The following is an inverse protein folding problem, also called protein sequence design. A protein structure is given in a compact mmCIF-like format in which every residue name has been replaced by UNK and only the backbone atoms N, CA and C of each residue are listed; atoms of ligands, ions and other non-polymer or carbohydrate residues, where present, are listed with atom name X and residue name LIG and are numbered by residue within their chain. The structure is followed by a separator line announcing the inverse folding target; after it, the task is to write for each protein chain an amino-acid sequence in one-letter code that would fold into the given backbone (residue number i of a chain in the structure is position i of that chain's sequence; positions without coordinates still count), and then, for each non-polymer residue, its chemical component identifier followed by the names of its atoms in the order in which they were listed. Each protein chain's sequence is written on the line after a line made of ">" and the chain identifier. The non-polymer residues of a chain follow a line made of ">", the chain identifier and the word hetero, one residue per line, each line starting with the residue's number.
data_IF_544046919750
#
_entry.id   IF_544046919750
#
_cell.length_a   1.000
_cell.length_b   1.000
_cell.length_c   1.000
_cell.angle_alpha   90.00
_cell.angle_beta   90.00
_cell.angle_gamma   90.00
#
_symmetry.space_group_name_H-M   'P 1'
#
loop_
_entity.id
_entity.type
_entity.pdbx_description
1 polymer ?
#
# COMPACT_ATOMS: atom_id res chain seq x y z
N UNK A 1 22.75 14.17 -19.98
CA UNK A 1 21.63 14.08 -18.92
C UNK A 1 22.66 13.08 -17.55
N UNK A 2 22.31 13.84 -16.80
CA UNK A 2 22.59 13.43 -15.33
C UNK A 2 22.37 11.72 -15.33
N UNK A 3 23.89 10.82 -14.83
CA UNK A 3 23.43 9.39 -15.21
C UNK A 3 22.22 8.83 -13.65
N UNK A 4 21.33 8.30 -15.01
CA UNK A 4 20.54 7.31 -13.72
C UNK A 4 20.99 6.79 -12.66
N UNK A 5 20.39 7.26 -11.12
CA UNK A 5 20.19 6.82 -9.91
C UNK A 5 20.01 5.09 -10.07
N UNK A 6 19.61 4.56 -11.51
CA UNK A 6 19.23 2.96 -11.28
C UNK A 6 20.29 2.44 -12.27
N UNK A 7 20.82 2.73 -12.87
CA UNK A 7 21.97 2.46 -14.11
C UNK A 7 22.53 1.19 -13.17
N UNK A 8 23.21 1.63 -11.66
CA UNK A 8 24.11 0.11 -11.69
C UNK A 8 23.53 -0.16 -10.40
N UNK A 9 21.85 -0.21 -10.05
CA UNK A 9 21.55 -1.12 -9.32
C UNK A 9 20.59 -1.80 -9.53
N UNK A 10 20.44 -3.14 -8.64
CA UNK A 10 19.40 -4.02 -8.65
C UNK A 10 18.82 -3.71 -7.84
N UNK A 11 17.23 -3.97 -8.12
CA UNK A 11 16.16 -3.93 -7.72
C UNK A 11 15.74 -5.34 -7.01
N UNK A 12 15.82 -5.71 -6.00
CA UNK A 12 14.27 -6.97 -5.89
C UNK A 12 12.94 -6.45 -5.08
N UNK A 13 11.90 -6.90 -6.19
CA UNK A 13 10.66 -6.05 -5.50
C UNK A 13 9.70 -7.09 -5.30
N UNK A 14 9.71 -7.31 -3.84
CA UNK A 14 8.48 -8.75 -3.91
C UNK A 14 7.08 -7.90 -3.34
N UNK A 15 6.59 -8.58 -4.02
CA UNK A 15 5.10 -8.39 -4.25
C UNK A 15 5.05 -7.40 -5.74
N UNK A 16 6.39 -7.61 -6.31
CA UNK A 16 6.11 -6.63 -7.69
C UNK A 16 5.24 -7.31 -8.89
N UNK A 17 4.26 -8.15 -9.06
CA UNK A 17 3.45 -8.38 -9.45
C UNK A 17 2.10 -8.36 -9.15
N UNK A 18 2.01 -7.53 -7.87
CA UNK A 18 0.77 -7.11 -7.10
C UNK A 18 0.15 -5.63 -8.31
N UNK A 19 -0.88 -5.20 -7.09
CA UNK A 19 -1.54 -3.83 -7.62
C UNK A 19 -0.10 -2.88 -7.57
N UNK A 20 -0.25 -2.80 -6.10
CA UNK A 20 1.21 -1.27 -5.89
C UNK A 20 2.10 -1.84 -6.91
N UNK A 21 3.04 -3.22 -6.84
CA UNK A 21 4.34 -3.26 -7.32
C UNK A 21 4.40 -3.25 -8.71
N UNK A 22 3.20 -3.60 -9.55
CA UNK A 22 3.16 -3.50 -10.90
C UNK A 22 3.50 -2.18 -11.14
N UNK A 23 2.89 -0.94 -10.57
CA UNK A 23 3.33 0.26 -10.74
C UNK A 23 4.11 0.98 -10.26
N UNK A 24 5.22 0.37 -8.89
CA UNK A 24 6.71 0.50 -8.58
C UNK A 24 7.36 0.01 -9.94
N UNK A 25 7.09 -1.21 -10.41
CA UNK A 25 7.89 -1.91 -11.45
C UNK A 25 7.79 -0.59 -12.76
N UNK A 26 7.16 -0.19 -13.20
CA UNK A 26 6.91 0.68 -14.01
C UNK A 26 7.85 2.16 -13.94
N UNK A 27 7.24 2.93 -12.55
CA UNK A 27 8.33 3.77 -11.99
C UNK A 27 9.58 2.98 -12.04
N UNK A 28 9.95 2.40 -11.78
CA UNK A 28 11.57 2.21 -11.75
C UNK A 28 12.34 2.03 -13.46
N UNK A 29 11.01 1.01 -13.91
CA UNK A 29 11.75 1.12 -15.65
C UNK A 29 11.99 2.54 -16.07
N UNK A 30 11.21 3.56 -15.75
CA UNK A 30 11.01 4.74 -16.31
C UNK A 30 11.84 5.69 -15.70
N UNK A 31 12.33 5.20 -14.43
CA UNK A 31 13.90 5.75 -13.91
C UNK A 31 15.06 5.04 -13.76
N UNK A 32 15.44 4.42 -15.06
CA UNK A 32 16.27 3.73 -15.70
C UNK A 32 16.64 2.48 -14.99
N UNK A 33 15.60 2.28 -14.48
CA UNK A 33 16.64 0.36 -13.48
C UNK A 33 16.15 -0.45 -14.92
N UNK A 34 17.23 -1.11 -14.87
CA UNK A 34 17.82 -2.45 -15.92
C UNK A 34 17.44 -3.97 -15.14
N UNK A 35 17.69 -3.91 -13.74
CA UNK A 35 18.08 -5.04 -13.55
C UNK A 35 17.13 -4.92 -12.62
N UNK A 36 15.62 -5.97 -12.42
CA UNK A 36 14.86 -6.07 -11.52
C UNK A 36 14.06 -7.66 -11.03
N UNK A 37 14.58 -7.85 -9.80
CA UNK A 37 13.81 -9.17 -9.50
C UNK A 37 13.09 -9.55 -8.57
N UNK A 38 11.96 -10.30 -9.59
CA UNK A 38 10.45 -9.93 -9.23
C UNK A 38 10.13 -11.80 -8.16
N UNK A 39 10.17 -11.71 -7.07
CA UNK A 39 10.06 -12.87 -6.61
C UNK A 39 8.59 -13.16 -6.83
N UNK A 40 8.35 -14.71 -7.26
CA UNK A 40 7.21 -15.03 -7.67
C UNK A 40 6.18 -15.85 -6.36
N UNK A 41 5.16 -15.66 -5.88
CA UNK A 41 4.44 -16.58 -4.68
C UNK A 41 4.77 -18.06 -5.04
N UNK A 42 4.83 -18.17 -6.18
CA UNK A 42 4.74 -19.93 -6.47
C UNK A 42 5.72 -20.26 -6.62
N UNK A 43 7.27 -19.80 -6.46
CA UNK A 43 8.52 -20.12 -6.31
C UNK A 43 8.84 -19.97 -5.05
N UNK A 44 8.49 -19.08 -4.03
CA UNK A 44 9.28 -18.51 -2.82
C UNK A 44 8.25 -18.37 -1.96
N UNK A 45 7.76 -19.12 -1.05
CA UNK A 45 6.79 -18.57 0.23
C UNK A 45 7.67 -17.73 1.05
N UNK A 46 7.36 -16.24 1.10
CA UNK A 46 7.79 -14.99 1.89
C UNK A 46 7.55 -15.78 3.46
N UNK A 47 6.52 -16.79 3.73
CA UNK A 47 6.37 -16.63 5.06
C UNK A 47 6.99 -18.15 5.77
N UNK A 48 7.89 -18.72 4.64
CA UNK A 48 8.80 -19.50 5.31
C UNK A 48 10.28 -19.44 5.21
N UNK A 49 11.00 -18.78 5.97
CA UNK A 49 12.87 -18.78 6.10
C UNK A 49 13.53 -19.19 5.18
N UNK A 50 13.27 -20.55 5.25
CA UNK A 50 14.38 -21.23 3.73
C UNK A 50 13.73 -20.33 2.74
N UNK A 51 12.62 -20.37 2.19
CA UNK A 51 12.27 -19.53 0.20
C UNK A 51 12.84 -18.25 0.53
N UNK A 52 12.60 -17.12 1.98
CA UNK A 52 13.58 -16.40 2.05
C UNK A 52 15.02 -16.19 1.75
N UNK A 53 15.44 -17.57 2.18
CA UNK A 53 17.04 -17.49 2.13
C UNK A 53 17.36 -17.98 0.87
N UNK A 54 16.90 -18.82 -0.18
CA UNK A 54 16.45 -19.29 -1.07
C UNK A 54 16.40 -17.88 -2.13
N UNK A 55 15.35 -17.16 -2.07
CA UNK A 55 14.97 -16.22 -2.83
C UNK A 55 16.76 -15.02 -2.48
N UNK A 56 17.18 -14.89 -1.49
CA UNK A 56 18.62 -13.80 -1.31
C UNK A 56 19.31 -14.53 -2.50
N UNK A 57 19.87 -16.03 -2.19
CA UNK A 57 20.75 -17.15 -2.79
C UNK A 57 20.47 -16.51 -4.02
N UNK A 58 19.51 -16.93 -5.00
CA UNK A 58 18.80 -16.73 -6.01
C UNK A 58 19.18 -15.26 -6.82
N UNK A 59 18.89 -14.35 -5.98
CA UNK A 59 18.59 -13.26 -6.52
C UNK A 59 19.66 -11.98 -6.30
N UNK A 60 20.96 -12.78 -5.22
CA UNK A 60 22.15 -12.29 -5.57
C UNK A 60 23.46 -12.92 -6.24
N UNK A 61 23.38 -13.71 -6.86
CA UNK A 61 23.93 -14.51 -7.78
C UNK A 61 24.89 -13.36 -8.82
N UNK A 62 26.25 -13.35 -8.90
CA UNK A 62 26.71 -12.52 -9.40
C UNK A 62 26.80 -10.98 -9.24
N UNK A 63 25.97 -10.45 -8.30
CA UNK A 63 25.73 -9.25 -8.05
C UNK A 63 26.59 -8.64 -6.73
N UNK A 64 26.87 -7.61 -6.58
CA UNK A 64 27.48 -7.15 -5.69
C UNK A 64 26.06 -7.12 -4.73
N UNK A 65 26.01 -7.23 -3.74
CA UNK A 65 24.44 -6.73 -2.66
C UNK A 65 24.57 -5.25 -2.18
N UNK A 66 25.75 -4.52 -2.05
CA UNK A 66 25.71 -3.13 -2.07
C UNK A 66 25.57 -2.20 -2.82
N UNK A 67 25.08 -2.66 -4.13
CA UNK A 67 23.94 -2.10 -5.15
C UNK A 67 22.73 -2.75 -5.17
N UNK A 68 22.37 -3.54 -4.47
CA UNK A 68 20.62 -3.74 -4.08
C UNK A 68 19.79 -2.92 -3.27
N UNK A 69 18.51 -2.70 -3.66
CA UNK A 69 17.55 -2.14 -3.48
C UNK A 69 16.26 -3.16 -3.05
N UNK A 70 16.21 -3.68 -1.93
CA UNK A 70 14.87 -4.55 -1.78
C UNK A 70 13.93 -3.38 -1.83
N UNK A 71 12.72 -3.93 -2.14
CA UNK A 71 11.89 -2.16 -1.89
C UNK A 71 10.49 -4.28 -1.86
N UNK A 72 10.31 -3.72 0.23
CA UNK A 72 9.07 -5.01 0.36
C UNK A 72 7.48 -4.16 0.13
N UNK A 73 6.98 -4.94 -0.92
CA UNK A 73 5.42 -4.88 -0.91
C UNK A 73 4.78 -5.64 -0.68
N UNK A 74 4.94 -7.29 -0.58
CA UNK A 74 4.58 -8.37 -0.45
C UNK A 74 3.85 -7.92 0.76
N UNK A 75 2.25 -8.40 0.85
CA UNK A 75 1.49 -8.59 2.17
C UNK A 75 0.34 -9.31 2.05
N UNK A 76 0.15 -10.37 3.00
CA UNK A 76 -1.54 -10.81 2.91
C UNK A 76 -2.28 -9.46 3.45
N UNK A 77 -3.22 -9.02 2.84
CA UNK A 77 -4.30 -7.84 3.22
C UNK A 77 -5.04 -8.01 2.30
N UNK A 78 -6.48 -7.39 2.93
CA UNK A 78 -7.75 -7.36 2.75
C UNK A 78 -8.52 -5.88 2.89
N UNK A 79 -9.94 -6.15 2.66
CA UNK A 79 -10.93 -5.47 3.45
C UNK A 79 -11.00 -5.65 4.80
N UNK A 80 -12.03 -4.71 5.38
CA UNK A 80 -12.59 -4.47 6.92
C UNK A 80 -13.35 -6.34 7.20
N UNK A 81 -13.91 -6.64 6.44
CA UNK A 81 -14.24 -8.09 6.56
C UNK A 81 -13.34 -9.22 6.80
N UNK A 82 -12.32 -9.45 5.78
CA UNK A 82 -11.13 -10.57 5.45
C UNK A 82 -10.21 -10.16 7.30
N UNK A 83 -10.31 -8.67 7.75
CA UNK A 83 -9.47 -8.54 8.69
C UNK A 83 -10.23 -9.16 9.86
N UNK A 84 -11.56 -9.34 10.14
CA UNK A 84 -11.89 -9.75 11.11
C UNK A 84 -11.98 -11.25 11.01
N UNK A 85 -12.49 -12.01 9.81
CA UNK A 85 -12.09 -13.13 9.58
C UNK A 85 -11.17 -13.90 9.65
N UNK A 86 -9.87 -13.37 9.29
CA UNK A 86 -8.40 -14.12 9.66
C UNK A 86 -7.09 -13.07 10.15
N UNK A 87 -7.62 -12.87 11.43
CA UNK A 87 -6.75 -11.51 11.68
C UNK A 87 -5.67 -12.13 12.24
N UNK A 88 -5.65 -13.90 12.54
CA UNK A 88 -4.37 -14.30 12.78
C UNK A 88 -3.66 -14.75 11.74
N UNK A 89 -3.69 -15.36 10.66
CA UNK A 89 -3.21 -14.97 9.04
C UNK A 89 -2.69 -13.86 8.90
N UNK A 90 -3.58 -12.43 9.14
CA UNK A 90 -2.68 -11.72 8.82
C UNK A 90 -1.38 -10.74 9.41
N UNK A 91 -1.81 -11.03 11.13
CA UNK A 91 -0.93 -11.00 11.44
C UNK A 91 0.55 -11.78 11.68
N UNK A 92 0.71 -12.97 11.03
CA UNK A 92 1.51 -13.92 11.30
C UNK A 92 2.14 -13.79 9.72
N UNK A 93 1.93 -13.82 8.42
CA UNK A 93 2.15 -13.90 7.92
C UNK A 93 3.04 -12.80 7.00
N UNK A 94 2.08 -11.79 7.50
CA UNK A 94 2.61 -9.97 7.56
C UNK A 94 4.02 -9.96 8.18
N UNK A 95 4.08 -10.24 9.73
CA UNK A 95 4.56 -10.15 10.30
C UNK A 95 6.30 -11.45 10.21
N UNK A 96 5.97 -12.23 9.46
CA UNK A 96 7.04 -13.76 9.44
C UNK A 96 7.86 -12.90 7.68
N UNK A 97 6.88 -12.21 7.11
CA UNK A 97 7.69 -11.71 5.76
C UNK A 97 8.65 -10.81 6.41
N UNK A 98 7.90 -9.49 7.13
CA UNK A 98 8.95 -8.44 7.07
C UNK A 98 10.07 -8.76 8.07
N UNK A 99 9.95 -9.73 9.10
CA UNK A 99 11.16 -9.96 10.12
C UNK A 99 12.05 -10.62 9.62
N UNK A 100 12.00 -11.76 8.63
CA UNK A 100 12.74 -12.36 8.25
C UNK A 100 13.53 -11.85 6.69
N UNK A 101 12.46 -11.30 5.70
CA UNK A 101 13.39 -10.44 4.46
C UNK A 101 14.03 -9.38 4.99
N UNK A 102 13.98 -8.40 6.24
CA UNK A 102 14.78 -6.91 6.65
C UNK A 102 16.17 -8.32 7.31
N UNK A 103 16.11 -9.21 8.22
CA UNK A 103 16.73 -9.33 8.72
C UNK A 103 17.95 -10.47 8.14
N UNK A 104 17.51 -11.55 6.63
CA UNK A 104 18.14 -12.17 5.64
C UNK A 104 18.85 -10.63 4.65
N UNK A 105 18.46 -9.34 4.43
CA UNK A 105 18.89 -8.13 3.42
C UNK A 105 20.32 -8.12 4.27
N UNK A 106 19.90 -7.68 5.88
CA UNK A 106 20.82 -7.28 6.91
C UNK A 106 22.22 -8.71 6.64
N UNK A 107 22.04 -9.81 6.56
CA UNK A 107 22.76 -11.12 6.65
C UNK A 107 23.55 -11.09 5.31
N UNK A 108 22.99 -10.65 4.43
CA UNK A 108 23.41 -10.59 3.28
C UNK A 108 24.13 -9.27 2.85
N UNK A 109 24.66 -7.94 3.49
CA UNK A 109 24.96 -7.09 3.17
C UNK A 109 24.12 -6.10 2.19
N UNK A 110 23.04 -6.50 1.78
CA UNK A 110 22.09 -5.29 0.99
C UNK A 110 22.15 -4.10 1.66
N UNK A 111 22.59 -3.10 0.43
CA UNK A 111 23.07 -1.67 0.21
C UNK A 111 21.89 -0.82 0.71
N UNK A 112 20.28 -1.77 0.61
CA UNK A 112 19.19 -0.55 1.10
C UNK A 112 18.04 -1.22 1.55
N UNK A 113 17.46 -1.25 2.44
CA UNK A 113 15.69 -2.07 2.49
C UNK A 113 14.39 -1.06 2.22
N UNK A 114 13.21 -0.76 2.17
CA UNK A 114 12.50 -0.58 1.83
C UNK A 114 11.32 -0.91 2.17
N UNK A 115 11.13 -0.76 3.82
CA UNK A 115 9.96 -1.37 4.35
C UNK A 115 8.80 -0.90 4.12
N UNK A 116 7.79 -1.30 3.33
CA UNK A 116 6.38 -0.68 3.34
C UNK A 116 5.15 -0.98 4.37
N UNK A 117 4.66 0.07 5.08
CA UNK A 117 4.34 -0.24 6.27
C UNK A 117 2.58 0.58 6.09
N UNK A 118 1.24 0.62 6.91
CA UNK A 118 0.20 0.71 6.67
C UNK A 118 -0.28 2.20 7.85
N UNK A 119 -1.39 2.57 7.41
CA UNK A 119 -2.08 3.85 7.86
C UNK A 119 -2.63 3.15 8.95
N UNK A 120 -3.36 1.69 8.68
CA UNK A 120 -3.74 1.19 10.01
C UNK A 120 -2.67 0.66 11.30
N UNK A 121 -1.80 0.94 11.26
CA UNK A 121 -0.63 1.18 12.37
C UNK A 121 -1.22 2.08 13.32
N UNK A 122 -1.63 3.43 12.90
CA UNK A 122 -1.69 4.40 13.34
C UNK A 122 -2.47 4.26 14.87
N UNK A 123 -2.86 4.99 16.13
CA UNK A 123 -3.72 4.58 17.31
C UNK A 123 -5.09 4.82 16.76
N UNK A 124 -6.06 4.57 17.21
CA UNK A 124 -7.55 4.01 16.66
C UNK A 124 -8.09 5.83 16.87
N UNK A 125 -7.74 6.48 18.30
CA UNK A 125 -7.68 8.20 18.27
C UNK A 125 -6.85 8.66 18.40
N UNK A 126 -5.91 8.72 16.93
CA UNK A 126 -4.87 9.79 16.68
C UNK A 126 -5.54 10.92 16.04
N UNK A 127 -4.97 12.35 16.74
CA UNK A 127 -5.65 13.34 15.84
C UNK A 127 -5.42 13.59 14.30
N UNK A 128 -6.15 13.74 13.74
CA UNK A 128 -6.21 13.86 12.03
C UNK A 128 -5.38 15.57 11.84
N UNK A 129 -4.18 15.59 11.13
CA UNK A 129 -3.50 14.93 10.00
C UNK A 129 -2.95 13.84 11.12
N UNK A 130 -2.03 12.53 10.71
CA UNK A 130 -1.83 11.62 11.56
C UNK A 130 -0.42 11.95 11.35
N UNK A 131 0.11 12.22 12.10
CA UNK A 131 1.55 12.64 12.29
C UNK A 131 2.56 11.67 12.59
N UNK A 132 3.63 10.80 11.91
CA UNK A 132 4.57 10.09 12.63
C UNK A 132 5.43 9.26 13.97
N UNK A 133 4.84 11.02 14.73
CA UNK A 133 5.52 10.75 15.72
C UNK A 133 4.08 10.45 16.46
N UNK A 134 2.95 10.22 16.41
CA UNK A 134 1.92 9.64 17.13
C UNK A 134 1.67 8.36 17.06
N UNK A 135 2.66 7.50 16.13
CA UNK A 135 2.44 5.77 15.64
C UNK A 135 2.53 5.51 17.11
N UNK A 136 3.43 5.56 18.43
CA UNK A 136 3.24 4.94 19.54
C UNK A 136 1.89 5.61 20.61
N UNK A 137 1.41 6.72 20.16
CA UNK A 137 0.49 7.08 21.41
C UNK A 137 -1.12 6.50 22.09
N UNK A 138 -1.46 5.13 21.33
CA UNK A 138 -2.05 4.20 21.84
C UNK A 138 -1.98 3.01 20.96
N UNK A 139 -3.19 1.94 20.50
CA UNK A 139 -3.17 1.06 20.02
C UNK A 139 -4.54 1.17 19.06
N UNK A 140 -4.29 0.19 17.56
CA UNK A 140 -5.23 0.74 16.40
C UNK A 140 -5.95 0.45 16.81
N UNK A 141 -7.36 0.51 15.70
CA UNK A 141 -8.44 0.00 15.70
C UNK A 141 -8.50 -1.51 15.62
N UNK A 142 -9.27 -1.92 16.38
CA UNK A 142 -9.24 -3.37 16.70
C UNK A 142 -9.38 -4.48 15.77
N UNK A 143 -10.15 -3.97 14.95
CA UNK A 143 -9.94 -5.17 13.28
C UNK A 143 -9.30 -4.90 12.53
N UNK A 144 -8.17 -3.77 12.50
CA UNK A 144 -7.41 -4.14 11.68
C UNK A 144 -5.81 -4.18 12.54
N UNK A 145 -5.99 -4.08 13.98
CA UNK A 145 -4.92 -4.00 14.59
C UNK A 145 -3.94 -5.29 14.64
N UNK A 146 -4.04 -6.03 14.54
CA UNK A 146 -2.91 -7.89 14.19
C UNK A 146 -2.84 -7.22 12.62
N UNK A 147 -3.32 -6.78 11.76
CA UNK A 147 -2.27 -6.34 10.32
C UNK A 147 -1.39 -5.59 10.65
N UNK A 148 -2.39 -3.68 11.17
CA UNK A 148 -0.95 -2.99 11.66
C UNK A 148 -0.23 -3.33 12.55
N UNK A 149 -0.11 -3.86 13.55
CA UNK A 149 0.98 -4.39 14.28
C UNK A 149 2.10 -5.30 13.78
N UNK A 150 1.60 -6.05 13.34
CA UNK A 150 2.60 -6.57 12.30
C UNK A 150 3.44 -5.83 11.55
N UNK A 151 3.04 -5.06 10.60
CA UNK A 151 3.74 -4.15 9.51
C UNK A 151 4.27 -3.22 11.11
N UNK A 152 3.99 -2.59 11.96
CA UNK A 152 4.90 -1.21 12.42
C UNK A 152 6.23 -2.73 13.17
N UNK A 153 5.92 -3.27 13.15
CA UNK A 153 7.05 -4.22 14.01
C UNK A 153 8.67 -4.42 12.93
N UNK A 154 8.17 -4.20 11.48
CA UNK A 154 9.52 -3.95 10.75
C UNK A 154 9.96 -1.96 10.88
N UNK A 155 9.28 -1.52 11.53
CA UNK A 155 10.13 0.45 12.39
C UNK A 155 10.91 0.00 12.95
N UNK A 156 10.50 -0.98 13.91
CA UNK A 156 10.90 -1.02 15.19
C UNK A 156 12.20 -1.96 14.64
N UNK A 157 12.39 -3.07 14.04
CA UNK A 157 13.35 -3.97 13.18
C UNK A 157 14.55 -2.71 12.52
N UNK A 158 14.07 -2.19 11.41
CA UNK A 158 14.66 -1.49 10.91
C UNK A 158 15.33 -0.16 11.88
N UNK A 159 14.73 0.11 12.93
CA UNK A 159 15.37 1.34 13.90
C UNK A 159 16.76 0.65 14.99
N UNK A 160 16.12 -0.64 14.86
CA UNK A 160 16.84 -1.40 15.77
C UNK A 160 18.52 -1.72 14.72
N UNK A 161 17.98 -2.47 13.68
CA UNK A 161 19.44 -3.03 12.80
C UNK A 161 20.21 -1.54 12.50
N UNK A 162 19.26 -0.60 12.28
CA UNK A 162 20.86 0.54 11.94
C UNK A 162 21.19 1.49 12.88
N UNK A 163 21.07 1.22 14.13
CA UNK A 163 21.39 1.46 15.80
C UNK A 163 22.70 0.59 15.60
N UNK A 164 22.26 -0.80 15.56
CA UNK A 164 23.18 -1.62 16.49
C UNK A 164 24.47 -1.91 15.01
N UNK A 165 23.88 -1.90 13.54
CA UNK A 165 25.21 -2.52 12.65
C UNK A 165 24.88 -1.62 11.25
N UNK A 166 23.97 -0.12 11.49
CA UNK A 166 24.25 0.86 10.50
C UNK A 166 23.58 0.58 9.21
N UNK A 167 22.54 -0.77 9.35
CA UNK A 167 21.79 -1.21 8.09
C UNK A 167 20.48 -0.27 7.58
N UNK A 168 20.98 0.06 6.47
CA UNK A 168 20.08 1.42 5.74
C UNK A 168 19.16 0.44 5.06
N UNK A 169 17.89 1.06 6.30
CA UNK A 169 16.55 0.80 5.49
C UNK A 169 15.72 1.72 6.56
N UNK A 170 14.66 2.09 5.64
CA UNK A 170 13.63 2.89 5.88
C UNK A 170 12.00 2.05 5.59
N UNK A 171 11.07 3.14 6.35
CA UNK A 171 9.99 2.81 6.61
C UNK A 171 8.92 3.97 5.97
N UNK A 172 8.03 3.40 5.19
CA UNK A 172 6.89 4.11 4.67
C UNK A 172 5.56 3.96 4.81
N UNK A 173 4.64 5.00 5.07
CA UNK A 173 2.99 4.40 5.68
C UNK A 173 2.34 5.38 4.67
N UNK A 174 1.99 4.33 3.56
CA UNK A 174 1.35 4.55 2.31
C UNK A 174 -0.48 4.95 3.21
N UNK A 175 -1.42 5.07 2.77
CA UNK A 175 -2.61 5.64 2.84
C UNK A 175 -3.47 4.65 2.10
N UNK A 176 -4.63 4.87 1.77
CA UNK A 176 -5.06 3.81 1.56
C UNK A 176 -5.27 4.16 -0.10
N UNK A 177 -4.44 3.28 -1.10
CA UNK A 177 -4.30 3.26 -2.35
C UNK A 177 -5.63 2.89 -3.04
N UNK A 178 -5.57 3.42 -4.45
CA UNK A 178 -6.85 3.06 -5.02
C UNK A 178 -6.31 3.31 -6.66
N UNK A 179 -6.72 2.63 -7.67
CA UNK A 179 -6.29 2.54 -8.73
C UNK A 179 -6.49 1.52 -10.08
N UNK A 180 -6.10 1.80 -10.95
CA UNK A 180 -6.43 0.45 -12.23
C UNK A 180 -5.32 -0.66 -11.55
N UNK A 181 -5.54 -2.02 -12.01
CA UNK A 181 -5.62 -3.14 -11.50
C UNK A 181 -5.82 -3.47 -10.05
N UNK A 182 -6.50 -2.60 -9.11
CA UNK A 182 -6.91 -2.97 -7.94
C UNK A 182 -7.68 -4.28 -7.79
N UNK A 183 -7.95 -4.54 -6.45
CA UNK A 183 -8.69 -5.99 -6.08
C UNK A 183 -10.12 -5.47 -6.21
N UNK A 184 -10.95 -6.14 -7.18
CA UNK A 184 -12.37 -5.99 -7.75
C UNK A 184 -13.11 -6.74 -7.51
N UNK A 185 -13.26 -7.41 -6.73
CA UNK A 185 -13.37 -8.97 -6.05
C UNK A 185 -14.34 -8.15 -4.43
N UNK A 186 -15.79 -8.30 -4.42
CA UNK A 186 -16.72 -7.85 -4.16
C UNK A 186 -16.43 -8.33 -2.72
N UNK A 187 -16.22 -9.12 -2.16
CA UNK A 187 -15.98 -10.17 -0.69
C UNK A 187 -14.58 -9.43 -0.21
N UNK A 188 -13.28 -9.25 -0.68
CA UNK A 188 -11.95 -8.93 -0.47
C UNK A 188 -11.43 -7.84 -0.53
N UNK A 189 -12.40 -6.56 -1.46
CA UNK A 189 -11.80 -5.56 -2.13
C UNK A 189 -12.16 -4.55 -0.93
N UNK A 190 -11.43 -3.22 -0.92
CA UNK A 190 -11.38 -1.93 -0.65
C UNK A 190 -12.90 -1.43 -0.84
N UNK A 191 -13.24 -0.03 -0.23
CA UNK A 191 -14.25 0.72 -0.33
C UNK A 191 -14.57 0.75 -1.70
N UNK A 192 -13.41 1.60 -2.43
CA UNK A 192 -13.23 2.63 -4.11
C UNK A 192 -13.60 1.41 -4.82
N UNK A 193 -12.83 0.09 -5.15
CA UNK A 193 -12.91 -1.08 -6.19
C UNK A 193 -14.77 -1.72 -6.34
N UNK A 194 -15.28 -1.76 -4.26
CA UNK A 194 -16.33 -2.65 -4.60
C UNK A 194 -17.30 -1.41 -4.99
N UNK A 195 -17.54 -0.32 -4.75
CA UNK A 195 -18.10 0.67 -5.03
C UNK A 195 -18.08 0.97 -7.18
N UNK A 196 -17.21 1.22 -7.12
CA UNK A 196 -17.07 1.24 -9.09
C UNK A 196 -17.71 0.03 -9.37
N UNK A 197 -17.60 -1.10 -9.23
CA UNK A 197 -17.88 -2.24 -9.43
C UNK A 197 -19.76 -2.27 -9.16
N UNK A 198 -20.16 -2.34 -8.09
CA UNK A 198 -21.25 -1.76 -7.69
C UNK A 198 -22.21 -1.59 -8.74
N UNK A 199 -21.88 -0.10 -8.86
CA UNK A 199 -22.47 0.98 -9.12
C UNK A 199 -22.24 0.44 -10.76
N UNK A 200 -21.78 0.24 -11.81
CA UNK A 200 -21.47 -0.43 -13.20
C UNK A 200 -22.35 -1.54 -13.23
N UNK A 201 -21.90 -2.48 -12.19
CA UNK A 201 -23.26 -3.60 -12.45
C UNK A 201 -24.87 -3.54 -12.08
N UNK A 202 -25.12 -3.07 -11.12
CA UNK A 202 -26.15 -2.14 -10.82
C UNK A 202 -27.03 -0.92 -11.90
N UNK A 203 -26.00 -0.21 -12.77
CA UNK A 203 -26.60 0.48 -14.11
C UNK A 203 -26.77 -0.17 -14.84
N UNK A 204 -26.16 -1.27 -15.38
CA UNK A 204 -26.38 -2.23 -16.54
C UNK A 204 -27.40 -3.38 -16.23
N UNK A 205 -27.59 -3.49 -14.72
CA UNK A 205 -29.29 -4.44 -14.86
C UNK A 205 -30.48 -3.36 -14.81
N UNK A 206 -29.98 -2.15 -14.51
CA UNK A 206 -31.57 -0.90 -14.49
C UNK A 206 -31.61 -1.16 -12.86
N UNK A 207 -30.98 -1.75 -12.18
CA UNK A 207 -31.35 -1.27 -10.77
C UNK A 207 -31.51 0.04 -10.06
N UNK A 208 -32.46 0.07 -9.29
CA UNK A 208 -33.26 1.53 -8.61
C UNK A 208 -32.24 2.00 -7.51
N UNK A 209 -31.51 0.79 -6.59
CA UNK A 209 -30.54 1.03 -5.57
C UNK A 209 -29.64 0.46 -5.69
N UNK A 210 -28.69 1.01 -5.03
CA UNK A 210 -27.55 0.88 -4.41
C UNK A 210 -26.89 0.96 -3.18
N UNK A 211 -26.57 -0.73 -2.48
CA UNK A 211 -26.65 -0.15 -1.05
C UNK A 211 -25.31 0.25 -0.89
N UNK A 212 -24.97 0.80 -0.04
CA UNK A 212 -23.62 1.39 0.77
C UNK A 212 -23.73 0.97 2.32
N UNK A 213 -22.60 0.23 3.03
CA UNK A 213 -22.30 0.16 3.92
C UNK A 213 -21.94 1.68 5.03
N UNK A 214 -22.63 1.36 6.61
CA UNK A 214 -22.64 2.78 7.51
C UNK A 214 -23.42 3.93 6.86
N UNK A 215 -23.45 5.13 7.37
CA UNK A 215 -23.77 6.20 7.40
C UNK A 215 -23.60 6.98 6.47
N UNK A 216 -22.29 6.60 5.70
CA UNK A 216 -21.55 7.32 4.96
C UNK A 216 -20.70 9.06 5.47
N UNK A 217 -20.74 9.00 7.03
CA UNK A 217 -19.88 9.95 7.43
C UNK A 217 -18.53 9.88 7.65
N UNK A 218 -18.39 8.77 8.49
CA UNK A 218 -16.81 8.77 8.07
C UNK A 218 -15.84 9.25 6.55
N UNK A 219 -14.67 9.70 7.10
CA UNK A 219 -14.03 10.16 5.68
C UNK A 219 -12.25 9.28 5.98
N UNK A 220 -12.09 9.52 4.96
CA UNK A 220 -11.04 8.50 4.25
C UNK A 220 -9.87 10.14 3.54
N UNK A 221 -9.30 9.51 3.48
CA UNK A 221 -7.56 9.81 2.31
C UNK A 221 -7.44 8.87 1.73
N UNK A 222 -7.46 8.67 0.12
CA UNK A 222 -7.27 8.07 -0.12
C UNK A 222 -5.67 8.67 -1.72
N UNK A 223 -4.94 7.83 -1.93
CA UNK A 223 -3.83 8.05 -2.58
C UNK A 223 -3.59 7.23 -4.17
N UNK A 224 -3.55 7.60 -5.10
CA UNK A 224 -3.10 7.07 -6.51
C UNK A 224 -2.61 6.08 -6.39
N UNK A 225 -2.20 5.08 -6.90
CA UNK A 225 -1.19 4.10 -7.45
C UNK A 225 -0.05 4.36 -7.47
N UNK A 226 -0.41 5.08 -9.04
CA UNK A 226 0.86 5.60 -9.83
C UNK A 226 1.75 6.89 -8.71
N UNK A 227 1.25 7.77 -7.79
CA UNK A 227 1.84 8.58 -6.97
C UNK A 227 2.22 7.99 -5.97
N UNK A 228 1.71 6.94 -5.02
CA UNK A 228 2.39 5.54 -4.24
C UNK A 228 3.50 5.07 -4.62
N UNK A 229 3.25 4.60 -6.37
CA UNK A 229 4.65 4.18 -6.68
C UNK A 229 5.69 5.21 -6.76
N UNK A 230 5.33 5.91 -6.95
CA UNK A 230 6.36 7.38 -7.44
C UNK A 230 7.21 7.66 -6.34
N UNK A 231 6.41 8.23 -4.69
CA UNK A 231 6.70 8.20 -3.59
C UNK A 231 7.74 6.98 -3.03
N UNK A 232 7.36 6.02 -3.36
CA UNK A 232 7.67 4.48 -2.60
C UNK A 232 9.18 4.54 -3.67
N UNK A 233 9.79 4.36 -4.93
CA UNK A 233 10.81 4.78 -6.05
C UNK A 233 11.44 6.02 -5.55
N UNK A 234 10.72 7.72 -5.35
CA UNK A 234 11.97 8.76 -5.01
C UNK A 234 12.29 8.58 -3.20
N UNK A 235 11.54 7.83 -2.67
CA UNK A 235 12.66 7.55 -1.18
C UNK A 235 13.59 6.34 -1.46
N UNK A 236 13.70 5.40 -2.29
CA UNK A 236 14.20 4.58 -2.38
C UNK A 236 15.68 5.06 -3.08
N UNK A 237 15.56 6.11 -3.97
CA UNK A 237 16.68 7.06 -4.66
C UNK A 237 17.32 8.02 -3.07
N UNK A 238 16.44 8.70 -2.24
CA UNK A 238 16.75 9.85 -1.98
C UNK A 238 16.61 9.93 -0.27
N UNK A 239 15.45 9.02 0.18
CA UNK A 239 15.47 8.77 1.71
C UNK A 239 16.35 7.77 2.12
N UNK A 240 17.29 8.37 3.35
CA UNK A 240 18.23 7.34 3.80
C UNK A 240 18.14 7.95 5.53
N UNK A 241 16.85 8.13 6.11
CA UNK A 241 16.52 8.53 7.34
C UNK A 241 15.82 6.86 7.86
N UNK A 242 15.86 7.32 9.40
CA UNK A 242 15.54 6.45 10.35
C UNK A 242 13.92 6.22 10.83
N UNK A 243 13.32 7.77 10.39
CA UNK A 243 12.02 8.37 10.61
C UNK A 243 11.31 7.46 9.44
N UNK A 244 9.54 7.14 10.43
CA UNK A 244 8.96 6.70 9.63
C UNK A 244 8.67 7.93 8.70
N UNK A 245 8.08 7.72 7.59
CA UNK A 245 7.29 8.60 6.39
C UNK A 245 5.76 8.40 5.61
N UNK A 246 5.38 9.51 6.28
CA UNK A 246 3.68 9.18 5.51
C UNK A 246 3.54 9.30 4.08
N UNK A 247 2.87 8.66 3.44
CA UNK A 247 3.03 8.59 1.66
C UNK A 247 1.50 8.86 1.67
N UNK A 248 1.02 9.94 1.13
CA UNK A 248 -0.51 10.17 1.37
C UNK A 248 -1.06 11.59 0.10
N UNK A 249 -2.01 12.07 -0.12
CA UNK A 249 -2.46 12.84 -0.84
C UNK A 249 -2.63 14.19 0.17
N UNK A 250 -3.04 13.94 0.98
CA UNK A 250 -3.38 15.32 1.37
C UNK A 250 -5.14 15.93 2.05
N UNK A 251 -5.49 14.64 1.08
CA UNK A 251 -6.94 14.82 0.45
C UNK A 251 -8.25 13.95 0.91
N UNK A 252 -9.02 14.36 2.07
CA UNK A 252 -9.62 13.61 2.58
C UNK A 252 -11.23 13.69 2.21
N UNK A 253 -11.96 12.50 2.31
CA UNK A 253 -13.35 12.49 1.00
C UNK A 253 -14.00 11.98 2.45
N UNK A 254 -15.29 12.48 2.20
CA UNK A 254 -16.50 11.37 3.37
C UNK A 254 -16.94 10.01 2.30
N UNK A 255 -17.12 9.27 2.92
CA UNK A 255 -17.85 8.44 2.45
C UNK A 255 -19.04 8.73 1.50
N UNK A 256 -20.21 9.49 2.08
CA UNK A 256 -21.06 9.63 0.98
C UNK A 256 -20.62 10.55 -0.11
N UNK A 257 -19.84 11.61 0.10
CA UNK A 257 -19.33 12.31 -0.97
C UNK A 257 -18.73 11.38 -2.22
N UNK A 258 -17.50 10.24 -1.31
CA UNK A 258 -17.63 9.69 -2.32
C UNK A 258 -18.27 8.59 -2.82
N UNK A 259 -19.14 8.17 -2.67
CA UNK A 259 -20.10 7.21 -2.84
C UNK A 259 -21.29 8.10 -4.39
N UNK A 260 -21.32 9.18 -4.04
CA UNK A 260 -21.99 10.01 -4.93
C UNK A 260 -21.34 10.35 -6.28
N UNK A 261 -19.88 10.79 -5.55
CA UNK A 261 -18.91 10.95 -6.94
C UNK A 261 -18.26 9.60 -8.03
N UNK A 262 -19.03 8.80 -7.21
CA UNK A 262 -18.80 7.25 -8.29
C UNK A 262 -20.04 7.07 -9.14
N UNK A 263 -21.38 7.25 -8.49
CA UNK A 263 -22.80 7.31 -9.14
C UNK A 263 -22.86 8.07 -9.98
N UNK A 264 -21.89 9.35 -9.79
CA UNK A 264 -22.41 10.24 -11.29
C UNK A 264 -21.12 10.03 -12.14
N UNK A 265 -20.31 9.44 -11.35
CA UNK A 265 -18.71 9.02 -12.83
C UNK A 265 -19.02 7.54 -13.55
N UNK A 266 -19.78 6.82 -12.68
CA UNK A 266 -20.59 5.88 -13.30
C UNK A 266 -21.67 5.60 -14.44
N UNK A 267 -22.66 6.73 -13.93
CA UNK A 267 -23.77 6.96 -15.04
C UNK A 267 -24.95 6.28 -14.38
N UNK A 268 -24.85 5.67 -12.84
CA UNK A 268 -25.53 4.98 -11.86
C UNK A 268 -26.96 5.76 -11.82
N UNK A 269 -27.73 5.54 -12.18
CA UNK A 269 -29.46 6.59 -12.10
C UNK A 269 -30.14 6.51 -10.95
N UNK A 270 -29.96 4.93 -10.19
CA UNK A 270 -31.01 4.65 -8.78
C UNK A 270 -30.04 5.41 -7.53
N UNK A 271 -30.84 5.33 -6.85
CA UNK A 271 -30.14 6.11 -5.45
C UNK A 271 -29.67 5.21 -4.21
N UNK A 272 -28.76 5.71 -3.47
CA UNK A 272 -27.72 5.14 -2.51
C UNK A 272 -28.64 4.70 -1.42
N UNK A 273 -28.53 3.59 -0.67
CA UNK A 273 -29.08 2.99 0.33
C UNK A 273 -28.09 2.59 1.25
N UNK A 274 -28.28 3.11 2.22
CA UNK A 274 -27.23 3.08 3.88
C UNK A 274 -27.83 1.86 4.73
N UNK A 275 -26.78 1.10 4.54
CA UNK A 275 -26.74 -0.34 5.69
C UNK A 275 -26.74 0.04 7.12
N UNK A 276 -27.18 1.13 8.19
CA UNK A 276 -27.00 0.85 8.99
C UNK A 276 -26.17 0.27 10.65
N UNK A 277 -26.95 -1.23 9.68
CA UNK A 277 -26.38 -2.13 10.44
C UNK A 277 -25.01 -2.44 10.66
N UNK A 278 -24.56 -2.15 9.42
CA UNK A 278 -22.79 -1.97 9.23
C UNK A 278 -22.28 -1.58 9.69
N UNK A 279 -20.72 -1.87 9.70
CA UNK A 279 -19.98 -0.88 10.17
C UNK A 279 -19.64 0.28 9.95
N UNK A 280 -19.45 1.31 10.20
CA UNK A 280 -18.82 2.77 10.19
C UNK A 280 -17.13 2.31 9.67
N UNK A 281 -16.25 1.86 10.65
CA UNK A 281 -15.26 1.81 11.07
C UNK A 281 -14.32 3.02 11.92
N UNK A 282 -13.08 3.59 11.64
CA UNK A 282 -12.63 4.50 12.22
C UNK A 282 -13.03 5.95 11.57
N UNK A 283 -13.65 7.18 12.51
CA UNK A 283 -14.12 8.26 12.01
C UNK A 283 -13.74 9.14 10.98
N UNK A 284 -12.25 9.60 11.51
CA UNK A 284 -11.90 10.13 10.02
C UNK A 284 -10.14 9.42 10.05
N UNK A 285 -10.25 9.53 8.99
CA UNK A 285 -8.52 8.58 8.43
C UNK A 285 -7.73 9.44 7.28
N UNK A 286 -6.43 10.77 8.12
CA UNK A 286 -5.62 11.29 7.04
C UNK A 286 -4.27 11.64 7.59
N UNK A 287 -3.49 11.92 6.48
CA UNK A 287 -1.76 11.64 7.18
C UNK A 287 -1.37 13.33 6.96
N UNK A 288 -0.63 13.25 7.78
CA UNK A 288 0.33 14.30 7.40
C UNK A 288 1.31 14.27 6.79
N UNK A 289 1.09 14.77 5.02
CA UNK A 289 2.37 14.27 4.05
C UNK A 289 3.75 15.07 4.29
N UNK A 290 3.90 16.40 4.88
CA UNK A 290 5.17 17.23 5.13
C UNK A 290 6.34 16.74 5.34
N UNK A 291 6.54 15.06 5.65
CA UNK A 291 7.87 14.59 5.80
C UNK A 291 8.37 14.03 4.71
N UNK A 292 7.26 13.78 3.38
CA UNK A 292 7.85 13.19 2.57
C UNK A 292 8.10 14.37 1.32
N UNK A 293 7.42 15.27 1.41
CA UNK A 293 8.04 16.92 0.89
C UNK A 293 9.20 17.22 1.51
N UNK A 294 9.41 17.62 2.51
CA UNK A 294 10.94 17.82 3.57
C UNK A 294 11.73 16.67 3.50
N UNK A 295 11.83 15.28 3.01
CA UNK A 295 12.84 15.01 3.00
C UNK A 295 13.24 13.84 2.37
N UNK A 296 12.84 13.97 1.12
CA UNK A 296 12.66 13.59 -0.58
C UNK A 296 12.25 14.58 -1.48
N UNK A 297 11.82 15.44 -1.28
CA UNK A 297 10.76 16.43 -2.49
C UNK A 297 9.32 15.85 -2.77
N UNK A 298 8.98 15.10 -2.29
CA UNK A 298 7.72 14.19 -2.87
C UNK A 298 6.11 14.79 -2.48
N UNK A 299 5.49 15.19 -3.28
CA UNK A 299 4.08 15.14 -3.24
C UNK A 299 3.80 14.70 -3.99
N UNK A 300 1.81 14.25 -4.05
CA UNK A 300 1.17 13.23 -4.70
C UNK A 300 1.04 14.34 -5.62
N UNK A 301 0.82 14.27 -7.04
CA UNK A 301 0.56 15.12 -8.35
C UNK A 301 -0.97 14.71 -8.83
N UNK A 302 -1.19 13.68 -8.58
CA UNK A 302 -2.62 12.97 -9.70
C UNK A 302 -4.13 13.54 -8.90
N UNK A 303 -4.81 13.78 -9.13
CA UNK A 303 -6.29 14.94 -8.86
C UNK A 303 -6.93 13.82 -8.70
N UNK A 304 -7.86 13.54 -7.17
CA UNK A 304 -8.54 12.48 -7.27
C UNK A 304 -9.46 12.06 -8.21
N UNK A 305 -10.37 13.28 -8.13
CA UNK A 305 -11.45 12.66 -9.90
C UNK A 305 -10.64 12.22 -10.97
N UNK A 306 -9.59 12.72 -11.57
CA UNK A 306 -8.64 12.24 -12.24
C UNK A 306 -8.30 10.74 -12.26
N UNK A 307 -7.51 10.39 -11.12
CA UNK A 307 -7.02 9.07 -10.39
C UNK A 307 -8.34 8.24 -10.75
N UNK A 308 -9.76 8.31 -10.23
CA UNK A 308 -10.82 8.22 -10.23
C UNK A 308 -11.36 7.91 -11.29
N UNK A 309 -11.23 8.88 -12.66
CA UNK A 309 -11.87 8.29 -13.98
C UNK A 309 -10.61 7.57 -14.88
N UNK A 310 -9.77 7.62 -14.26
CA UNK A 310 -8.72 6.07 -14.94
C UNK A 310 -8.88 5.18 -14.00
N UNK A 311 -9.33 4.96 -13.33
CA UNK A 311 -9.96 3.59 -12.56
C UNK A 311 -10.82 2.76 -13.42
N UNK A 312 -12.24 3.91 -13.52
CA UNK A 312 -13.28 3.57 -14.21
C UNK A 312 -13.42 2.76 -15.62
N UNK A 313 -12.43 3.56 -16.06
CA UNK A 313 -12.44 3.40 -17.13
C UNK A 313 -11.80 2.09 -17.12
N UNK A 314 -10.17 2.01 -16.77
CA UNK A 314 -9.43 0.52 -16.82
C UNK A 314 -10.73 -0.59 -16.25
N UNK A 315 -11.33 -0.23 -15.40
CA UNK A 315 -12.73 -1.83 -14.82
C UNK A 315 -13.39 -1.80 -16.20
N UNK A 316 -14.03 -0.37 -16.55
CA UNK A 316 -14.90 -0.95 -17.80
C UNK A 316 -14.09 -1.77 -19.08
N UNK A 317 -12.64 -1.15 -19.28
CA UNK A 317 -12.13 -2.26 -20.25
C UNK A 317 -11.49 -3.79 -19.99
N UNK A 318 -11.69 -3.96 -18.60
CA UNK A 318 -10.83 -5.24 -18.02
C UNK A 318 -11.96 -5.88 -17.20
N UNK A 319 -13.24 -5.49 -17.25
CA UNK A 319 -13.81 -6.44 -16.23
C UNK A 319 -14.22 -8.08 -16.52
N UNK A 320 -13.50 -8.67 -17.88
CA UNK A 320 -14.17 -9.77 -18.35
C UNK A 320 -12.32 -10.78 -17.69
N UNK A 321 -12.01 -9.68 -17.56
CA UNK A 321 -10.44 -10.34 -16.97
C UNK A 321 -10.22 -10.77 -15.23
N UNK A 322 -11.50 -9.52 -14.83
CA UNK A 322 -11.62 -9.30 -13.31
C UNK A 322 -12.25 -10.52 -12.46
N UNK A 323 -11.60 -11.55 -11.83
CA UNK A 323 -12.07 -12.68 -10.81
C UNK A 323 -12.74 -12.06 -9.89
#
# INVERSE_FOLDING_TARGET
>A
MPESFWKDKYAIVTGGSGFLGSFVIEKLKQRGATNIFIPRANNYNLVDPNDIHRLYTDALKDIDPKNVIVIHLAANVGGIGANREHPAEFFYDNLMMGVELIHQAYKNTIGKFVAIGTVCAYPKFTPVPFKEDDLWNGYPEETNAPYGLAKKMMLVQAQAYRQQYGFNSIFLLPVNLYGPRDNFNLESSHVIPALIRKAIEAAERGEKELPVWGDGSPTREFLYVEDAADGIVAAAEKYNGDQPVNLGSGYEISIKDLSELIVKMTGFQGKLTWQLDKPNGQPRRGLDVSRAKEYFGWSAQIPFEEGMRRTIEWFKANRDKIR
#
